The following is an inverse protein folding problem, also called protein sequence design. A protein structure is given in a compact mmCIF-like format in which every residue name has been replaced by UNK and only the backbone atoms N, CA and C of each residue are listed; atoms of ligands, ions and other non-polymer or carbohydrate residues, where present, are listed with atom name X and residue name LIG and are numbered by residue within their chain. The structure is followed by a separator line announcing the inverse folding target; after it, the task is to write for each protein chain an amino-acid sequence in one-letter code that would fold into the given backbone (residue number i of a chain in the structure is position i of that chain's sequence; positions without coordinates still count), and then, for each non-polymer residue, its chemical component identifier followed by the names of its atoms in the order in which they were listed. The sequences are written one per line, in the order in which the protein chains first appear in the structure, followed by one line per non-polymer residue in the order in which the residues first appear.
data_IF_243835559547
#
_entry.id   IF_243835559547
#
_cell.length_a   1.000
_cell.length_b   1.000
_cell.length_c   1.000
_cell.angle_alpha   90.00
_cell.angle_beta   90.00
_cell.angle_gamma   90.00
#
_symmetry.space_group_name_H-M   'P 1'
#
loop_
_entity.id
_entity.type
_entity.pdbx_description
1 polymer ?
#
# COMPACT_ATOMS: atom_id res chain seq x y z
N UNK A 1 -8.43 10.43 -14.61
CA UNK A 1 -7.37 9.82 -13.12
C UNK A 1 -7.75 10.73 -12.51
N UNK A 2 -8.08 10.33 -11.20
CA UNK A 2 -8.78 11.56 -10.40
C UNK A 2 -7.51 12.14 -9.65
N UNK A 3 -7.54 13.38 -8.51
CA UNK A 3 -6.52 13.34 -7.65
C UNK A 3 -6.53 12.88 -6.64
N UNK A 4 -5.88 12.53 -6.00
CA UNK A 4 -5.70 12.31 -4.57
C UNK A 4 -6.46 13.06 -3.32
N UNK A 5 -6.58 14.38 -3.71
CA UNK A 5 -6.80 15.24 -2.75
C UNK A 5 -8.68 15.04 -2.77
N UNK A 6 -9.43 14.23 -3.90
CA UNK A 6 -10.53 14.25 -3.87
C UNK A 6 -11.00 13.23 -3.54
N UNK A 7 -10.19 11.96 -2.55
CA UNK A 7 -10.51 11.35 -1.47
C UNK A 7 -10.43 11.67 0.08
N UNK A 8 -10.06 13.52 0.15
CA UNK A 8 -9.99 13.95 1.48
C UNK A 8 -11.40 13.31 2.47
N UNK A 9 -12.14 14.12 1.95
CA UNK A 9 -13.28 14.29 3.08
C UNK A 9 -14.28 12.56 2.97
N UNK A 10 -13.72 11.93 2.13
CA UNK A 10 -14.39 10.28 2.35
C UNK A 10 -13.23 9.47 3.44
N UNK A 11 -11.92 9.46 3.30
CA UNK A 11 -10.96 9.23 4.40
C UNK A 11 -11.20 10.21 6.10
N UNK A 12 -11.49 11.24 5.66
CA UNK A 12 -11.66 12.21 6.99
C UNK A 12 -13.25 11.60 7.80
N UNK A 13 -14.05 11.00 6.92
CA UNK A 13 -15.44 10.86 7.51
C UNK A 13 -15.26 9.24 7.89
N UNK A 14 -14.23 8.36 7.30
CA UNK A 14 -14.09 6.65 7.67
C UNK A 14 -13.75 6.62 9.27
N UNK A 15 -15.07 5.72 9.75
CA UNK A 15 -15.04 5.39 11.22
C UNK A 15 -13.82 4.24 11.86
N UNK A 16 -13.61 3.49 10.90
CA UNK A 16 -12.68 2.02 11.21
C UNK A 16 -11.63 2.15 10.32
N UNK A 17 -10.53 1.39 10.54
CA UNK A 17 -9.58 0.83 9.72
C UNK A 17 -10.01 0.43 8.31
N UNK A 18 -10.96 -0.59 8.90
CA UNK A 18 -11.84 -1.31 7.86
C UNK A 18 -12.32 -0.55 6.21
N UNK A 19 -13.18 0.71 6.97
CA UNK A 19 -13.12 1.90 6.03
C UNK A 19 -12.42 2.75 5.37
N UNK A 20 -10.78 2.62 5.96
CA UNK A 20 -9.33 3.64 5.84
C UNK A 20 -9.47 2.25 4.69
N UNK A 21 -8.70 1.36 4.90
CA UNK A 21 -8.61 0.41 4.08
C UNK A 21 -8.92 -0.02 2.91
N UNK A 22 -10.64 -0.20 3.05
CA UNK A 22 -11.13 -0.31 1.62
C UNK A 22 -11.27 1.04 -0.11
N UNK A 23 -11.42 2.72 1.22
CA UNK A 23 -10.54 3.52 0.60
C UNK A 23 -9.53 3.43 0.31
N UNK A 24 -8.44 3.23 1.06
CA UNK A 24 -6.80 3.60 0.16
C UNK A 24 -6.59 2.71 -0.90
N UNK A 25 -6.65 1.18 -0.85
CA UNK A 25 -6.54 0.65 -2.00
C UNK A 25 -7.19 0.96 -3.43
N UNK A 26 -8.97 2.06 -3.32
CA UNK A 26 -9.73 1.86 -4.55
C UNK A 26 -9.11 2.88 -4.67
N UNK A 27 -8.68 3.97 -3.99
CA UNK A 27 -7.81 5.78 -4.31
C UNK A 27 -6.57 5.32 -5.10
N UNK A 28 -5.94 4.29 -4.43
CA UNK A 28 -4.88 4.25 -5.25
C UNK A 28 -4.45 3.72 -6.12
N UNK A 29 -5.35 2.51 -6.85
CA UNK A 29 -5.90 2.78 -8.09
C UNK A 29 -6.03 3.31 -9.19
N UNK A 30 -7.54 4.50 -8.54
CA UNK A 30 -7.58 5.67 -9.11
C UNK A 30 -7.04 6.59 -9.76
N UNK A 31 -5.79 7.12 -8.70
CA UNK A 31 -4.97 8.25 -8.89
C UNK A 31 -3.94 7.64 -9.87
N UNK A 32 -3.42 6.15 -9.52
CA UNK A 32 -2.15 5.88 -10.27
C UNK A 32 -2.64 5.29 -11.57
N UNK A 33 -4.08 4.94 -11.61
CA UNK A 33 -4.33 4.25 -12.68
C UNK A 33 -3.85 2.72 -13.40
N UNK A 34 -3.46 2.26 -12.09
CA UNK A 34 -3.05 0.66 -11.91
C UNK A 34 -3.85 -0.33 -12.08
N UNK A 35 -3.44 -1.27 -12.51
CA UNK A 35 -3.93 -2.56 -12.83
C UNK A 35 -4.32 -3.55 -11.29
N UNK A 36 -3.53 -3.03 -10.64
CA UNK A 36 -3.86 -3.31 -8.67
C UNK A 36 -3.10 -2.38 -7.74
N UNK A 37 -4.09 -2.55 -6.90
CA UNK A 37 -3.11 -1.83 -5.69
C UNK A 37 -3.60 -2.55 -4.67
N UNK A 38 -2.87 -2.02 -2.87
CA UNK A 38 -2.90 -2.93 -1.74
C UNK A 38 -2.76 -1.84 -0.63
N UNK A 39 -3.13 -2.22 0.34
CA UNK A 39 -3.13 -1.32 1.75
C UNK A 39 -2.48 -2.67 2.68
N UNK A 40 -1.48 -2.27 3.12
CA UNK A 40 -0.60 -3.20 4.13
C UNK A 40 -0.60 -2.69 5.22
N UNK A 41 -0.62 -3.55 6.43
CA UNK A 41 -0.37 -3.02 8.00
C UNK A 41 0.91 -3.84 8.05
N UNK A 42 1.85 -2.90 9.33
CA UNK A 42 2.75 -3.37 9.72
C UNK A 42 2.26 -3.93 10.64
N UNK A 43 2.51 -4.95 11.49
CA UNK A 43 2.31 -6.25 12.42
C UNK A 43 3.94 -6.59 13.14
N UNK A 44 4.46 -5.73 13.93
CA UNK A 44 5.63 -6.10 14.70
C UNK A 44 6.82 -6.02 13.53
N UNK A 45 7.01 -7.56 13.13
CA UNK A 45 8.02 -7.82 12.32
C UNK A 45 7.36 -8.50 11.08
N UNK A 46 6.47 -8.02 10.74
CA UNK A 46 5.58 -8.12 9.89
C UNK A 46 4.76 -7.35 8.74
N UNK A 47 4.49 -7.80 7.67
CA UNK A 47 3.98 -6.94 6.71
C UNK A 47 2.54 -7.84 6.39
N UNK A 48 1.11 -7.32 6.97
CA UNK A 48 0.03 -7.96 6.94
C UNK A 48 -1.04 -7.16 5.20
N UNK A 49 -1.22 -7.74 4.25
CA UNK A 49 -1.91 -7.53 3.15
C UNK A 49 -3.12 -7.76 3.44
N UNK A 50 -3.82 -6.11 4.09
CA UNK A 50 -4.92 -6.30 4.88
C UNK A 50 -5.97 -6.05 3.35
N UNK A 51 -6.12 -5.39 2.14
CA UNK A 51 -6.99 -5.40 1.02
C UNK A 51 -6.32 -5.14 -0.33
N UNK A 52 -6.99 -5.50 -1.19
CA UNK A 52 -6.30 -5.09 -2.73
C UNK A 52 -7.45 -4.87 -3.55
N UNK A 53 -7.66 -4.29 -4.82
CA UNK A 53 -8.12 -4.15 -5.42
C UNK A 53 -7.74 -4.23 -7.30
N UNK A 54 -7.62 -5.22 -7.70
CA UNK A 54 -6.60 -5.55 -8.82
C UNK A 54 -7.76 -6.36 -9.74
N UNK A 55 -6.89 -6.64 -10.86
CA UNK A 55 -7.70 -7.13 -12.03
C UNK A 55 -7.81 -8.85 -12.27
N UNK A 56 -6.87 -9.07 -11.07
CA UNK A 56 -6.65 -10.68 -10.73
C UNK A 56 -5.97 -10.64 -9.11
N UNK A 57 -5.64 -11.69 -8.44
CA UNK A 57 -5.73 -12.14 -7.35
C UNK A 57 -4.41 -11.47 -6.92
N UNK A 58 -3.95 -10.93 -5.65
CA UNK A 58 -2.16 -10.73 -5.39
C UNK A 58 -2.43 -11.33 -4.22
N UNK A 59 -2.11 -10.55 -3.00
CA UNK A 59 -1.96 -11.26 -1.53
C UNK A 59 -2.54 -11.12 -0.66
N UNK A 60 -3.72 -10.77 -0.76
CA UNK A 60 -4.57 -10.09 0.33
C UNK A 60 -4.63 -11.00 1.28
N UNK A 61 -4.84 -11.44 2.54
CA UNK A 61 -4.90 -11.56 3.79
C UNK A 61 -3.69 -12.56 4.25
N UNK A 62 -2.26 -12.63 3.39
CA UNK A 62 -1.16 -13.19 3.64
C UNK A 62 -0.29 -12.13 4.50
N UNK A 63 0.33 -12.76 4.93
CA UNK A 63 2.11 -11.93 5.96
C UNK A 63 3.03 -12.62 5.33
N UNK A 64 4.04 -11.50 5.20
CA UNK A 64 5.46 -11.38 4.70
C UNK A 64 6.61 -11.22 5.97
N UNK A 65 7.81 -11.54 6.23
CA UNK A 65 8.64 -10.48 7.37
C UNK A 65 8.79 -9.64 6.62
N UNK A 66 9.02 -8.53 7.66
CA UNK A 66 8.70 -6.73 7.15
C UNK A 66 10.35 -7.04 6.02
N UNK A 67 11.23 -7.99 6.57
CA UNK A 67 12.31 -7.72 5.88
C UNK A 67 12.68 -8.27 5.00
N UNK A 68 11.58 -8.64 4.19
CA UNK A 68 11.48 -9.89 2.91
C UNK A 68 10.24 -9.47 1.82
N UNK A 69 9.96 -7.97 2.20
CA UNK A 69 8.98 -7.63 1.10
C UNK A 69 8.96 -6.23 0.66
N UNK A 70 8.61 -5.57 -0.40
CA UNK A 70 9.00 -4.47 -0.89
C UNK A 70 8.34 -3.26 0.06
N UNK A 71 6.81 -3.74 0.85
CA UNK A 71 6.32 -2.88 1.65
C UNK A 71 6.76 -2.83 2.86
N UNK A 72 7.55 -3.53 3.71
CA UNK A 72 8.38 -3.72 4.44
C UNK A 72 9.69 -2.72 3.84
N UNK A 73 10.25 -3.00 3.35
CA UNK A 73 11.40 -2.32 2.87
C UNK A 73 11.16 -0.50 3.09
N UNK A 74 9.88 -0.29 2.34
CA UNK A 74 9.18 1.35 2.04
C UNK A 74 9.16 1.72 3.46
N UNK A 75 8.27 1.01 4.29
CA UNK A 75 8.39 1.34 5.76
C UNK A 75 9.64 1.36 6.69
N UNK A 76 10.54 0.29 6.38
CA UNK A 76 11.45 0.46 7.18
C UNK A 76 12.40 1.93 7.19
N UNK A 77 12.32 2.34 5.38
CA UNK A 77 13.42 3.21 5.11
C UNK A 77 12.75 4.37 5.18
N UNK A 78 11.29 4.81 5.47
CA UNK A 78 10.97 5.73 5.60
C UNK A 78 10.60 6.20 4.08
N UNK A 79 10.88 5.61 3.27
CA UNK A 79 10.90 5.79 1.61
C UNK A 79 9.93 5.22 0.71
N UNK A 80 9.41 5.89 -0.76
CA UNK A 80 8.69 5.58 -1.53
C UNK A 80 9.50 4.45 -2.66
N UNK A 81 9.19 3.32 -2.57
CA UNK A 81 9.81 2.50 -3.28
C UNK A 81 9.61 2.57 -4.98
N UNK A 82 10.11 3.19 -6.18
CA UNK A 82 9.39 3.09 -7.08
C UNK A 82 10.67 1.74 -8.03
N UNK A 83 9.85 0.57 -8.11
CA UNK A 83 10.49 -0.37 -9.38
C UNK A 83 9.98 -0.56 -10.56
N UNK A 84 10.70 -0.13 -11.76
CA UNK A 84 10.11 -0.01 -12.92
C UNK A 84 10.40 -1.22 -13.09
N UNK A 85 10.95 -2.74 -13.41
CA UNK A 85 10.78 -3.58 -13.50
C UNK A 85 11.10 -4.84 -12.40
N UNK A 86 10.59 -5.65 -11.70
CA UNK A 86 10.39 -6.36 -11.05
C UNK A 86 11.87 -7.55 -10.80
N UNK A 87 11.82 -8.14 -12.43
CA UNK A 87 12.51 -9.02 -12.60
C UNK A 87 14.45 -7.97 -12.33
N UNK A 88 14.63 -6.81 -12.28
CA UNK A 88 15.83 -6.22 -12.28
C UNK A 88 16.16 -5.46 -10.91
N UNK A 89 15.01 -5.64 -9.84
CA UNK A 89 15.53 -5.14 -8.60
C UNK A 89 15.78 -6.21 -7.57
N UNK A 90 16.58 -6.12 -6.68
CA UNK A 90 16.93 -7.00 -6.04
C UNK A 90 16.31 -7.07 -4.54
N UNK A 91 15.61 -5.50 -4.13
CA UNK A 91 14.57 -5.77 -3.14
C UNK A 91 12.93 -6.39 -3.48
N UNK A 92 13.03 -7.21 -4.92
CA UNK A 92 11.90 -8.29 -4.89
C UNK A 92 11.98 -9.30 -4.99
N UNK A 93 11.30 -10.18 -4.09
CA UNK A 93 11.07 -11.54 -3.86
C UNK A 93 10.22 -12.20 -5.31
N UNK A 94 11.26 -12.15 -6.32
CA UNK A 94 10.62 -12.73 -7.62
C UNK A 94 9.85 -13.67 -7.32
N UNK A 95 9.69 -14.49 -7.02
CA UNK A 95 8.75 -15.96 -5.66
C UNK A 95 7.60 -15.72 -5.88
N UNK A 96 7.15 -14.53 -4.86
CA UNK A 96 5.87 -14.13 -4.66
C UNK A 96 5.33 -13.46 -5.59
N UNK A 97 5.63 -12.84 -6.62
CA UNK A 97 5.67 -12.60 -7.93
C UNK A 97 4.61 -13.29 -9.11
N UNK A 98 5.58 -14.48 -9.41
CA UNK A 98 5.75 -15.54 -10.16
C UNK A 98 3.93 -15.56 -10.80
N UNK A 99 2.82 -15.26 -9.66
CA UNK A 99 1.58 -16.00 -10.27
C UNK A 99 0.75 -14.70 -10.20
N UNK A 100 1.10 -13.36 -10.27
CA UNK A 100 0.50 -11.93 -10.53
C UNK A 100 1.08 -11.67 -11.81
N UNK A 101 0.00 -10.51 -12.39
CA UNK A 101 0.75 -9.86 -13.35
C UNK A 101 1.44 -8.91 -13.26
N UNK A 102 1.85 -8.26 -12.46
CA UNK A 102 2.96 -7.54 -11.81
C UNK A 102 3.98 -7.45 -12.47
N UNK A 103 4.24 -6.76 -13.50
CA UNK A 103 5.84 -6.41 -13.49
C UNK A 103 6.38 -4.72 -13.10
N UNK A 104 5.55 -3.97 -12.63
CA UNK A 104 6.48 -2.78 -12.16
C UNK A 104 5.66 -1.88 -11.00
N UNK A 105 5.99 -0.99 -10.01
CA UNK A 105 5.20 -0.87 -9.18
C UNK A 105 5.84 0.01 -8.19
N UNK A 106 4.68 0.55 -7.80
CA UNK A 106 5.06 2.16 -6.76
C UNK A 106 4.58 1.58 -5.29
N UNK A 107 5.51 1.63 -3.90
CA UNK A 107 4.99 1.37 -3.07
C UNK A 107 5.60 2.69 -1.65
N UNK A 108 4.43 2.98 -1.35
CA UNK A 108 4.71 4.24 -0.45
C UNK A 108 4.71 4.19 1.24
N UNK A 109 5.23 3.85 2.08
CA UNK A 109 4.73 4.07 3.31
C UNK A 109 3.77 4.97 3.97
N UNK A 110 3.39 4.87 4.81
CA UNK A 110 1.94 5.18 5.50
C UNK A 110 1.99 5.33 7.36
N UNK A 111 2.78 7.03 7.47
CA UNK A 111 2.59 7.27 9.08
C UNK A 111 4.07 7.71 9.15
N UNK A 112 3.93 8.34 9.90
CA UNK A 112 5.46 9.68 10.38
C UNK A 112 5.46 9.89 11.96
N UNK A 113 6.80 9.35 12.49
CA UNK A 113 8.10 9.17 12.29
C UNK A 113 7.95 7.46 12.06
N UNK A 114 6.86 6.66 12.60
CA UNK A 114 7.15 5.33 12.59
C UNK A 114 6.33 5.07 11.33
N UNK A 115 6.24 4.29 10.19
CA UNK A 115 5.69 3.91 9.47
C UNK A 115 4.57 2.76 10.13
N UNK A 116 3.36 2.84 10.19
CA UNK A 116 1.82 2.21 10.59
C UNK A 116 1.99 0.97 9.34
N UNK A 117 1.57 1.73 8.32
CA UNK A 117 1.38 0.85 7.27
C UNK A 117 2.16 1.23 5.85
N UNK A 118 1.56 0.48 4.45
CA UNK A 118 2.22 1.31 3.42
C UNK A 118 0.76 1.09 1.91
N UNK A 119 1.24 2.08 1.52
CA UNK A 119 0.38 1.53 0.29
C UNK A 119 1.20 1.32 -0.76
N UNK A 120 0.49 0.87 -1.84
CA UNK A 120 1.31 0.00 -3.32
C UNK A 120 -0.11 0.34 -4.57
N UNK A 121 0.36 0.32 -5.74
CA UNK A 121 0.54 0.31 -7.00
C UNK A 121 0.86 -0.41 -7.87
N UNK A 122 0.21 -1.06 -8.77
CA UNK A 122 0.69 -2.50 -9.68
C UNK A 122 0.33 -2.33 -10.88
N UNK A 123 1.52 -2.40 -11.91
CA UNK A 123 0.97 -2.42 -13.02
C UNK A 123 1.82 -3.75 -13.89
N UNK A 124 1.21 -3.90 -14.93
CA UNK A 124 1.38 -5.42 -15.92
C UNK A 124 2.26 -5.37 -16.84
N UNK A 125 3.30 -4.27 -17.02
CA UNK A 125 4.31 -4.34 -17.25
C UNK A 125 5.44 -2.95 -17.17
N UNK A 126 7.03 -3.67 -17.62
CA UNK A 126 7.60 -3.03 -17.13
C UNK A 126 8.12 -1.97 -17.23
N UNK A 127 8.10 -0.91 -16.74
CA UNK A 127 7.77 0.49 -17.13
C UNK A 127 8.25 1.27 -15.42
N UNK A 128 9.47 2.44 -15.80
CA UNK A 128 9.08 3.48 -14.40
C UNK A 128 7.99 4.15 -14.36
N UNK A 129 7.09 4.05 -12.79
CA UNK A 129 6.21 4.37 -12.78
C UNK A 129 6.20 6.22 -13.44
N UNK A 130 4.83 6.66 -13.66
CA UNK A 130 5.01 8.08 -13.63
C UNK A 130 5.52 9.00 -12.41
N UNK A 131 5.81 9.67 -12.14
CA UNK A 131 6.33 10.80 -11.32
C UNK A 131 5.49 11.21 -10.77
N UNK A 132 4.80 12.14 -11.82
CA UNK A 132 2.75 12.51 -11.37
C UNK A 132 2.18 11.46 -10.69
N UNK A 133 2.47 10.39 -11.18
CA UNK A 133 1.42 9.16 -10.34
C UNK A 133 2.47 8.85 -9.09
N UNK A 134 3.00 8.82 -9.20
CA UNK A 134 3.89 8.45 -7.58
C UNK A 134 3.81 9.63 -6.51
N UNK A 135 3.58 10.50 -6.95
CA UNK A 135 3.56 12.04 -6.38
C UNK A 135 1.96 12.12 -6.00
N UNK A 136 1.01 11.68 -6.53
CA UNK A 136 -0.56 11.31 -6.40
C UNK A 136 -0.93 10.44 -5.01
N UNK A 137 0.32 9.20 -5.40
CA UNK A 137 0.33 7.88 -4.16
C UNK A 137 0.59 8.33 -3.14
N UNK A 138 1.84 9.33 -3.32
CA UNK A 138 2.36 9.84 -1.76
C UNK A 138 1.64 11.19 -1.04
N UNK A 139 0.97 11.27 -1.56
CA UNK A 139 -0.13 12.57 -1.43
C UNK A 139 -1.53 12.10 -0.81
N UNK A 140 -1.60 10.69 -1.37
CA UNK A 140 -2.92 10.02 -0.96
C UNK A 140 -2.34 9.29 0.27
N UNK A 141 -1.18 8.64 0.34
CA UNK A 141 -0.31 8.11 1.65
C UNK A 141 -0.43 9.14 2.74
N UNK A 142 -0.56 10.61 2.79
CA UNK A 142 -0.17 11.24 3.80
C UNK A 142 -2.02 11.44 3.67
N UNK A 143 -2.67 11.53 3.27
CA UNK A 143 -4.37 11.52 3.56
C UNK A 143 -4.73 10.24 4.59
N UNK A 144 -4.30 8.96 4.31
CA UNK A 144 -4.62 8.02 4.71
C UNK A 144 -3.48 7.80 5.86
N UNK A 145 -2.72 8.27 6.35
CA UNK A 145 -1.72 8.59 7.48
C UNK A 145 -2.91 9.24 8.55
N UNK A 146 -3.20 10.66 8.06
CA UNK A 146 -4.31 11.36 8.89
C UNK A 146 -6.00 10.27 9.29
N UNK A 147 -6.13 9.57 8.69
CA UNK A 147 -7.23 9.18 8.72
C UNK A 147 -7.24 7.91 9.77
N UNK A 148 -5.42 6.72 9.31
CA UNK A 148 -5.08 6.46 10.39
C UNK A 148 -4.84 6.51 11.42
N UNK A 149 -4.30 7.66 11.87
CA UNK A 149 -4.11 8.28 12.80
C UNK A 149 -5.39 8.37 14.17
N UNK A 150 -6.53 8.79 13.09
CA UNK A 150 -7.59 9.83 14.29
C UNK A 150 -8.35 7.95 14.19
N UNK A 151 -8.68 6.92 13.84
CA UNK A 151 -9.48 5.92 13.93
C UNK A 151 -8.40 4.64 14.77
N UNK A 152 -7.34 5.02 14.39
CA UNK A 152 -6.50 4.09 15.34
C UNK A 152 -6.64 2.86 14.44
N UNK A 153 -5.46 1.63 15.40
CA UNK A 153 -5.21 -0.01 14.67
C UNK A 153 -6.35 -0.69 15.28
N UNK A 154 -6.44 -0.44 16.54
CA UNK A 154 -7.31 -1.35 17.30
C UNK A 154 -8.85 -1.88 16.70
N UNK A 155 -9.03 -1.26 15.68
CA UNK A 155 -10.26 -1.47 15.44
C UNK A 155 -10.82 -2.42 14.32
N UNK A 156 -9.83 -3.11 13.54
CA UNK A 156 -10.15 -4.49 12.69
C UNK A 156 -10.30 -5.98 13.36
N UNK A 157 -11.57 -6.16 12.49
CA UNK A 157 -12.13 -7.27 12.91
C UNK A 157 -11.13 -8.67 12.04
N UNK A 158 -10.08 -8.04 11.30
CA UNK A 158 -9.55 -8.82 10.00
C UNK A 158 -8.01 -8.56 10.46
N UNK A 159 -7.77 -7.38 11.33
CA UNK A 159 -6.21 -7.25 11.62
C UNK A 159 -5.92 -7.63 13.33
N UNK A 160 -5.72 -9.10 13.33
CA UNK A 160 -5.33 -9.77 14.51
C UNK A 160 -3.67 -9.01 15.07
N UNK A 161 -4.10 -9.14 16.48
CA UNK A 161 -3.15 -8.23 17.72
C UNK A 161 -2.18 -7.24 18.00
N UNK A 162 -3.06 -6.08 17.92
CA UNK A 162 -2.52 -4.97 18.31
C UNK A 162 -2.54 -4.99 19.84
N UNK A 163 -2.31 -6.44 20.53
CA UNK A 163 -2.50 -6.35 21.77
C UNK A 163 -1.65 -6.17 22.58
N UNK A 164 -2.29 -4.72 23.29
CA UNK A 164 -1.08 -3.72 24.09
C UNK A 164 -0.73 -4.85 25.28
#
# INVERSE_FOLDING_TARGET
MRAAEEYRAELAAAHDLGEVTRLARKAAREVTGAQGATFVLREEDSCFYADEDAIAPLWKGQRFPITSCISGWAMLNHQTAVIPDIEQDDRIPLQAYRTTFVRSLAMVPVGEPVSVAAVGAYWSVSRRPLKARVAELERLAALIAEAVDRVGLENAPWAPTFRR
#
